data_IF_281810479739
#
_entry.id   IF_281810479739
#
_cell.length_a   1.000
_cell.length_b   1.000
_cell.length_c   1.000
_cell.angle_alpha   90.00
_cell.angle_beta   90.00
_cell.angle_gamma   90.00
#
_symmetry.space_group_name_H-M   'P 1'
#
loop_
_entity.id
_entity.type
_entity.pdbx_description
1 polymer ?
#
# COMPACT_ATOMS: atom_id res chain seq x y z
N UNK A 1 70.24 4.82 59.67
CA UNK A 1 71.80 3.97 59.08
C UNK A 1 71.48 4.90 57.85
N UNK A 2 72.82 6.01 58.05
CA UNK A 2 73.40 6.63 56.66
C UNK A 2 74.75 5.77 56.92
N UNK A 3 75.77 5.76 55.81
CA UNK A 3 75.88 6.82 54.70
C UNK A 3 75.98 5.88 53.27
N UNK A 4 76.56 6.62 51.99
CA UNK A 4 77.08 7.90 51.72
C UNK A 4 76.58 8.51 50.36
N UNK A 5 77.14 9.57 50.03
CA UNK A 5 77.44 9.97 48.39
C UNK A 5 79.17 10.32 48.40
N UNK A 6 79.90 11.22 47.65
CA UNK A 6 79.54 11.58 46.45
C UNK A 6 80.70 10.75 45.01
N UNK A 7 80.59 11.24 44.44
CA UNK A 7 81.63 12.27 43.57
C UNK A 7 81.49 12.68 42.17
N UNK A 8 81.49 13.25 41.81
CA UNK A 8 81.97 14.60 40.47
C UNK A 8 82.36 13.69 39.03
N UNK A 9 81.73 14.08 38.21
CA UNK A 9 82.79 14.30 36.65
C UNK A 9 82.24 15.69 35.39
N UNK A 10 81.97 16.33 35.91
CA UNK A 10 82.13 17.44 34.85
C UNK A 10 82.81 17.23 33.45
N UNK A 11 81.70 17.10 32.09
CA UNK A 11 81.77 17.46 30.67
C UNK A 11 80.95 17.63 29.83
N UNK A 12 80.30 19.23 30.20
CA UNK A 12 80.87 19.47 29.11
C UNK A 12 79.78 19.89 27.87
N UNK A 13 79.41 21.10 27.70
CA UNK A 13 78.39 21.72 26.78
C UNK A 13 78.63 21.12 25.38
N UNK A 14 77.63 20.30 24.58
CA UNK A 14 77.49 20.52 23.12
C UNK A 14 76.22 21.01 22.90
N UNK A 15 76.00 22.45 22.51
CA UNK A 15 74.10 22.31 21.86
C UNK A 15 74.09 21.29 20.95
N UNK A 16 73.35 20.56 21.02
CA UNK A 16 72.49 19.89 19.66
C UNK A 16 71.46 21.18 18.87
N UNK A 17 72.39 21.56 17.96
CA UNK A 17 72.04 22.67 16.83
C UNK A 17 71.21 21.96 16.85
N UNK A 18 69.94 22.87 16.51
CA UNK A 18 68.31 22.39 16.21
C UNK A 18 69.04 22.64 14.34
N UNK A 19 69.37 21.32 13.98
CA UNK A 19 69.50 21.20 12.11
C UNK A 19 67.55 21.39 11.98
N UNK A 20 67.93 22.74 12.15
CA UNK A 20 65.98 22.96 10.98
C UNK A 20 66.37 22.03 9.68
N UNK A 21 65.11 21.44 9.04
CA UNK A 21 65.07 20.64 8.22
C UNK A 21 65.43 21.55 6.85
N UNK A 22 66.82 20.37 5.97
CA UNK A 22 66.80 21.26 5.16
C UNK A 22 65.81 21.94 4.34
N UNK A 23 66.48 22.91 3.54
CA UNK A 23 65.44 23.60 2.24
C UNK A 23 65.12 22.45 1.62
N UNK A 24 65.60 21.98 1.22
CA UNK A 24 65.59 20.65 0.00
C UNK A 24 64.54 19.68 0.94
N UNK A 25 64.97 19.08 2.39
CA UNK A 25 63.59 18.32 2.64
C UNK A 25 63.02 18.96 3.15
N UNK A 26 62.74 20.12 3.55
CA UNK A 26 60.91 20.67 3.24
C UNK A 26 60.84 21.06 1.82
N UNK A 27 61.66 20.91 1.05
CA UNK A 27 60.91 20.92 -0.71
C UNK A 27 60.57 18.81 -0.73
N UNK A 28 61.49 18.50 -0.27
CA UNK A 28 60.77 16.87 -0.61
C UNK A 28 59.93 16.39 0.17
N UNK A 29 59.58 16.81 1.13
CA UNK A 29 57.60 16.54 1.97
C UNK A 29 56.96 17.67 1.50
N UNK A 30 57.03 18.61 0.83
CA UNK A 30 56.11 19.21 0.05
C UNK A 30 55.97 18.54 -1.09
N UNK A 31 56.76 18.43 -1.67
CA UNK A 31 56.55 17.59 -3.10
C UNK A 31 55.53 16.28 -3.06
N UNK A 32 56.32 15.68 -1.71
CA UNK A 32 55.66 14.24 -1.79
C UNK A 32 53.99 14.75 -1.13
N UNK A 33 54.07 15.72 -0.12
CA UNK A 33 52.26 15.76 0.28
C UNK A 33 51.99 16.56 -0.53
N UNK A 34 52.23 17.23 -1.69
CA UNK A 34 51.03 17.55 -2.70
C UNK A 34 50.87 16.47 -3.69
N UNK A 35 52.14 15.47 -3.95
CA UNK A 35 51.60 14.61 -4.77
C UNK A 35 50.71 13.44 -4.14
N UNK A 36 50.44 13.70 -2.77
CA UNK A 36 48.67 12.83 -1.86
C UNK A 36 47.67 13.74 -2.05
N UNK A 37 48.07 14.92 -2.18
CA UNK A 37 46.40 15.99 -2.27
C UNK A 37 45.75 15.86 -3.60
N UNK A 38 46.38 15.64 -4.76
CA UNK A 38 45.99 15.57 -5.94
C UNK A 38 45.34 13.63 -5.36
N UNK A 39 44.09 14.00 -4.74
CA UNK A 39 42.78 13.01 -5.51
C UNK A 39 42.74 12.80 -6.66
N UNK A 40 43.20 12.12 -7.93
CA UNK A 40 43.27 11.75 -9.15
C UNK A 40 42.18 12.59 -9.54
N UNK A 41 42.47 13.77 -10.26
CA UNK A 41 41.45 14.64 -11.19
C UNK A 41 40.88 13.80 -12.01
N UNK A 42 40.87 12.66 -12.67
CA UNK A 42 40.23 11.71 -13.60
C UNK A 42 39.60 10.97 -12.77
N UNK A 43 39.59 10.62 -11.36
CA UNK A 43 38.93 9.64 -10.30
C UNK A 43 37.63 10.63 -9.63
N UNK A 44 37.96 12.56 -9.39
CA UNK A 44 37.18 13.09 -9.01
C UNK A 44 36.34 13.52 -10.51
N UNK A 45 36.69 13.34 -11.43
CA UNK A 45 35.64 13.44 -12.87
C UNK A 45 34.67 12.09 -13.05
N UNK A 46 35.88 11.54 -12.92
CA UNK A 46 34.35 10.17 -12.68
C UNK A 46 33.86 9.81 -12.15
N UNK A 47 33.68 10.51 -10.46
CA UNK A 47 32.82 10.47 -9.66
C UNK A 47 32.04 11.64 -10.32
N UNK A 48 32.10 12.74 -10.20
CA UNK A 48 30.64 13.88 -10.94
C UNK A 48 30.57 12.99 -12.42
N UNK A 49 31.14 12.34 -13.19
CA UNK A 49 30.42 11.98 -14.32
C UNK A 49 29.41 10.55 -14.15
N UNK A 50 29.82 9.90 -13.30
CA UNK A 50 28.65 9.03 -12.60
C UNK A 50 27.62 9.46 -11.71
N UNK A 51 27.75 10.51 -11.19
CA UNK A 51 26.99 11.00 -10.49
C UNK A 51 25.93 11.78 -11.31
N UNK A 52 26.65 12.73 -12.76
CA UNK A 52 25.43 13.19 -13.55
C UNK A 52 24.38 11.58 -14.14
N UNK A 53 25.75 10.65 -14.95
CA UNK A 53 25.07 9.53 -15.24
C UNK A 53 23.46 9.05 -13.80
N UNK A 54 23.77 8.69 -13.17
CA UNK A 54 22.82 8.54 -11.87
C UNK A 54 21.30 9.40 -11.90
N UNK A 55 21.52 10.50 -11.90
CA UNK A 55 20.81 11.80 -11.99
C UNK A 55 20.07 11.26 -13.02
N UNK A 56 20.38 11.52 -14.28
CA UNK A 56 20.06 11.61 -15.86
C UNK A 56 19.23 9.61 -15.74
N UNK A 57 19.37 9.26 -15.38
CA UNK A 57 18.78 7.69 -14.96
C UNK A 57 17.69 7.79 -13.95
N UNK A 58 17.75 8.35 -12.75
CA UNK A 58 16.91 8.57 -12.21
C UNK A 58 15.47 9.27 -12.85
N UNK A 59 15.90 10.60 -13.92
CA UNK A 59 15.42 11.26 -14.56
C UNK A 59 14.25 10.52 -15.32
N UNK A 60 15.21 9.42 -16.29
CA UNK A 60 14.51 8.78 -17.29
C UNK A 60 13.52 7.79 -16.41
N UNK A 61 14.01 7.43 -15.38
CA UNK A 61 13.15 6.06 -14.80
C UNK A 61 11.87 6.74 -14.24
N UNK A 62 12.09 8.17 -13.69
CA UNK A 62 10.50 9.16 -13.21
C UNK A 62 9.71 9.19 -14.23
N UNK A 63 9.91 9.50 -15.69
CA UNK A 63 9.24 9.45 -16.95
C UNK A 63 8.67 8.06 -17.58
N UNK A 64 9.39 7.22 -17.12
CA UNK A 64 8.89 5.92 -18.11
C UNK A 64 7.92 5.71 -16.71
N UNK A 65 7.70 5.42 -15.39
CA UNK A 65 6.66 5.38 -14.48
C UNK A 65 5.92 6.39 -14.48
N UNK A 66 5.78 7.80 -14.93
CA UNK A 66 4.56 8.52 -15.53
C UNK A 66 4.45 7.77 -16.77
N UNK A 67 5.13 7.53 -17.99
CA UNK A 67 4.40 6.95 -19.37
C UNK A 67 3.24 5.81 -18.58
N UNK A 68 4.07 4.97 -17.89
CA UNK A 68 3.41 3.70 -17.79
C UNK A 68 2.21 3.90 -16.83
N UNK A 69 1.68 4.97 -16.30
CA UNK A 69 0.51 5.21 -15.52
C UNK A 69 -0.12 6.21 -16.13
N UNK A 70 -0.03 7.36 -16.98
CA UNK A 70 -0.68 7.52 -18.02
C UNK A 70 -1.24 7.22 -19.11
N UNK A 71 -0.81 5.69 -19.24
CA UNK A 71 -0.97 4.83 -20.83
C UNK A 71 -1.87 4.12 -20.15
N UNK A 72 -1.64 3.46 -18.50
CA UNK A 72 -2.08 2.24 -17.44
C UNK A 72 -1.54 0.99 -17.68
N UNK A 73 -0.51 1.27 -18.12
CA UNK A 73 0.72 0.00 -18.99
C UNK A 73 1.23 -0.82 -17.57
N UNK A 74 0.49 -0.70 -16.77
CA UNK A 74 1.33 -1.07 -15.16
C UNK A 74 1.65 -2.72 -15.69
N UNK A 75 0.64 -3.13 -16.07
CA UNK A 75 0.58 -4.74 -16.17
C UNK A 75 1.38 -5.68 -17.79
N UNK A 76 1.61 -4.82 -18.34
CA UNK A 76 2.48 -4.80 -20.18
C UNK A 76 3.78 -4.66 -18.98
N UNK A 77 4.11 -3.87 -17.87
CA UNK A 77 5.66 -3.84 -17.83
C UNK A 77 6.15 -5.07 -17.24
N UNK A 78 7.22 -5.46 -17.99
CA UNK A 78 8.33 -6.56 -17.43
C UNK A 78 8.30 -6.78 -16.00
N UNK A 79 8.38 -8.43 -15.28
CA UNK A 79 8.07 -8.66 -13.63
C UNK A 79 9.14 -7.64 -13.02
N UNK A 80 10.36 -7.42 -13.72
CA UNK A 80 11.54 -7.17 -12.66
C UNK A 80 10.94 -5.38 -12.52
N UNK A 81 10.75 -4.79 -13.61
CA UNK A 81 10.34 -3.31 -13.28
C UNK A 81 8.80 -3.29 -12.70
N UNK A 82 7.90 -4.24 -12.67
CA UNK A 82 6.73 -4.10 -12.35
C UNK A 82 6.82 -3.95 -10.82
N UNK A 83 7.57 -4.29 -10.13
CA UNK A 83 7.43 -4.05 -8.83
C UNK A 83 7.70 -2.75 -8.40
N UNK A 84 9.03 -2.34 -9.50
CA UNK A 84 9.62 -1.21 -8.81
C UNK A 84 8.50 0.17 -9.48
N UNK A 85 7.50 -0.25 -10.08
CA UNK A 85 6.79 0.87 -11.03
C UNK A 85 5.56 0.89 -9.59
N UNK A 86 5.10 -0.47 -9.15
CA UNK A 86 4.29 -0.32 -8.13
C UNK A 86 4.80 -0.04 -6.60
N UNK A 87 5.72 -0.05 -6.43
CA UNK A 87 6.73 0.68 -5.27
C UNK A 87 6.84 2.60 -5.41
N UNK A 88 6.03 2.76 -6.59
CA UNK A 88 6.32 4.29 -7.30
C UNK A 88 5.01 4.96 -7.41
N UNK A 89 4.29 4.20 -7.45
CA UNK A 89 2.74 4.92 -8.22
C UNK A 89 2.13 4.35 -6.80
N UNK A 90 1.64 5.09 -6.28
CA UNK A 90 0.32 5.32 -5.53
C UNK A 90 -1.10 4.64 -5.79
N UNK A 91 -1.33 3.65 -4.54
CA UNK A 91 -2.69 2.85 -4.80
C UNK A 91 -3.78 3.57 -5.77
N UNK A 92 -4.42 5.19 -5.32
CA UNK A 92 -5.10 5.69 -6.44
C UNK A 92 -4.73 5.83 -7.42
N UNK A 93 -3.51 5.78 -7.93
CA UNK A 93 -2.69 6.52 -9.33
C UNK A 93 -3.27 4.20 -10.08
N UNK A 94 -2.38 3.66 -9.61
CA UNK A 94 -2.40 2.01 -9.81
C UNK A 94 -4.13 1.61 -10.10
N UNK A 95 -5.06 2.32 -9.00
CA UNK A 95 -6.78 1.82 -9.33
C UNK A 95 -6.78 1.81 -10.67
N UNK A 96 -6.68 3.51 -10.40
CA UNK A 96 -7.26 4.62 -12.07
C UNK A 96 -6.45 4.03 -13.05
N UNK A 97 -5.49 3.50 -13.33
CA UNK A 97 -4.78 2.59 -14.64
C UNK A 97 -5.42 1.48 -14.62
N UNK A 98 -5.61 0.34 -13.65
CA UNK A 98 -6.25 -0.37 -13.75
C UNK A 98 -7.93 -0.87 -14.60
N UNK A 99 -8.29 0.15 -13.25
CA UNK A 99 -9.56 0.69 -14.25
C UNK A 99 -10.16 1.00 -15.57
N UNK A 100 -9.19 1.76 -15.93
CA UNK A 100 -9.38 2.21 -17.35
C UNK A 100 -8.83 1.03 -18.56
N UNK A 101 -7.84 0.28 -18.23
CA UNK A 101 -7.48 -0.94 -18.87
C UNK A 101 -8.67 -2.19 -18.60
N UNK A 102 -9.67 -2.08 -17.89
CA UNK A 102 -10.58 -3.25 -17.74
C UNK A 102 -11.51 -2.73 -18.29
N UNK A 103 -11.87 -1.37 -18.67
CA UNK A 103 -12.77 -0.69 -19.45
C UNK A 103 -12.51 -0.64 -20.99
N UNK A 104 -11.20 -0.69 -21.02
CA UNK A 104 -10.68 -0.81 -22.45
C UNK A 104 -10.64 -1.73 -22.82
N UNK A 105 -10.67 -3.36 -22.40
CA UNK A 105 -10.55 -4.18 -22.44
C UNK A 105 -12.05 -5.15 -22.11
N UNK A 106 -12.66 -4.55 -21.73
CA UNK A 106 -14.62 -5.21 -21.85
C UNK A 106 -15.18 -4.51 -22.50
N UNK A 107 -15.11 -3.02 -23.28
CA UNK A 107 -16.33 -2.75 -23.97
C UNK A 107 -16.16 -3.06 -25.55
N UNK A 108 -15.22 -3.63 -25.53
CA UNK A 108 -15.23 -4.19 -26.87
C UNK A 108 -16.09 -5.90 -27.08
N UNK A 109 -15.56 -6.57 -25.90
CA UNK A 109 -16.71 -7.60 -25.43
C UNK A 109 -18.05 -7.33 -25.01
N UNK A 110 -18.49 -6.59 -24.41
CA UNK A 110 -19.53 -5.97 -23.78
C UNK A 110 -20.70 -5.71 -24.95
N UNK A 111 -19.65 -4.37 -26.13
CA UNK A 111 -20.88 -4.20 -27.14
C UNK A 111 -20.90 -5.28 -27.77
N UNK A 112 -20.31 -6.76 -28.26
CA UNK A 112 -20.76 -7.67 -28.95
C UNK A 112 -21.59 -8.52 -27.81
N UNK A 113 -21.73 -8.51 -26.99
CA UNK A 113 -22.57 -9.45 -26.20
C UNK A 113 -23.53 -9.54 -26.44
N UNK A 114 -24.37 -7.83 -26.56
CA UNK A 114 -25.52 -7.50 -27.47
C UNK A 114 -26.11 -8.61 -28.36
N UNK A 115 -24.96 -9.14 -28.90
CA UNK A 115 -25.44 -9.79 -30.49
C UNK A 115 -24.73 -11.15 -30.65
N UNK A 116 -24.80 -11.27 -29.46
CA UNK A 116 -24.13 -13.02 -28.72
C UNK A 116 -24.46 -14.07 -29.94
N UNK A 117 -25.69 -13.95 -30.33
CA UNK A 117 -26.29 -14.88 -31.85
C UNK A 117 -25.26 -15.00 -33.08
N UNK A 118 -24.75 -13.63 -33.24
CA UNK A 118 -23.89 -13.49 -34.37
C UNK A 118 -22.32 -13.20 -33.70
N UNK A 119 -21.90 -12.61 -32.74
CA UNK A 119 -20.72 -12.93 -32.65
C UNK A 119 -20.17 -14.24 -31.52
N UNK A 120 -20.77 -14.67 -31.12
CA UNK A 120 -20.35 -15.72 -30.81
C UNK A 120 -20.11 -15.39 -28.62
N UNK A 121 -20.06 -13.91 -28.38
CA UNK A 121 -19.48 -13.13 -27.58
C UNK A 121 -20.33 -13.52 -26.12
N UNK A 122 -19.79 -14.32 -25.14
CA UNK A 122 -21.22 -14.40 -23.84
C UNK A 122 -20.38 -13.58 -23.01
N UNK A 123 -21.27 -13.95 -21.61
CA UNK A 123 -21.19 -13.33 -20.09
C UNK A 123 -19.98 -14.10 -19.65
N UNK A 124 -19.50 -15.34 -19.98
CA UNK A 124 -18.55 -16.07 -19.86
C UNK A 124 -16.86 -15.51 -20.31
N UNK A 125 -17.17 -14.99 -21.78
CA UNK A 125 -15.74 -14.33 -22.06
C UNK A 125 -15.18 -12.64 -21.42
N UNK A 126 -16.56 -12.18 -20.61
CA UNK A 126 -16.27 -11.10 -19.98
C UNK A 126 -16.04 -11.74 -18.62
N UNK A 127 -16.54 -12.60 -18.11
CA UNK A 127 -16.01 -12.72 -16.84
C UNK A 127 -14.59 -13.79 -16.71
N UNK A 128 -14.21 -14.49 -18.07
CA UNK A 128 -12.88 -14.65 -17.68
C UNK A 128 -11.93 -13.90 -18.33
N UNK A 129 -12.24 -12.52 -18.85
CA UNK A 129 -11.30 -11.18 -18.70
C UNK A 129 -11.44 -11.08 -17.76
N UNK A 130 -11.76 -10.46 -16.71
CA UNK A 130 -11.94 -9.85 -15.21
C UNK A 130 -11.22 -10.84 -14.65
N UNK A 131 -11.07 -12.15 -14.82
CA UNK A 131 -10.18 -13.04 -13.85
C UNK A 131 -9.02 -12.40 -14.01
N UNK A 132 -8.23 -11.91 -14.99
CA UNK A 132 -7.37 -11.55 -15.34
C UNK A 132 -6.56 -10.50 -14.34
N UNK A 133 -7.75 -9.87 -13.88
CA UNK A 133 -7.23 -8.17 -12.98
C UNK A 133 -7.39 -8.98 -12.10
N UNK A 134 -7.55 -9.68 -11.07
CA UNK A 134 -7.90 -10.55 -9.97
C UNK A 134 -6.38 -10.15 -9.10
N UNK A 135 -5.68 -10.39 -9.66
CA UNK A 135 -4.24 -10.61 -8.59
C UNK A 135 -3.39 -9.75 -9.19
N UNK A 136 -3.66 -8.26 -10.28
CA UNK A 136 -3.43 -7.31 -9.86
C UNK A 136 -4.46 -6.41 -8.91
N UNK A 137 -5.34 -6.83 -8.90
CA UNK A 137 -6.23 -5.79 -7.43
C UNK A 137 -5.77 -6.57 -6.20
N UNK A 138 -5.25 -7.61 -5.92
CA UNK A 138 -4.91 -8.15 -4.83
C UNK A 138 -3.36 -7.57 -4.53
N UNK A 139 -2.75 -7.28 -5.36
CA UNK A 139 -1.05 -6.95 -5.10
C UNK A 139 -1.11 -5.55 -5.02
N UNK A 140 -2.82 -4.66 -5.06
CA UNK A 140 -2.80 -3.25 -4.85
C UNK A 140 -3.29 -3.34 -3.26
N UNK A 141 -3.95 -4.52 -3.12
CA UNK A 141 -4.42 -4.42 -1.46
C UNK A 141 -3.58 -5.18 -0.63
N UNK A 142 -2.00 -5.60 -0.82
CA UNK A 142 -0.84 -5.88 0.19
C UNK A 142 0.31 -4.30 -0.06
N UNK A 143 -0.04 -3.27 -0.62
CA UNK A 143 0.81 -1.92 -0.52
C UNK A 143 0.88 -1.73 1.20
N UNK A 144 1.94 -1.22 1.28
CA UNK A 144 2.11 -0.28 2.42
C UNK A 144 1.04 0.82 2.36
N UNK A 145 0.36 1.30 2.57
CA UNK A 145 -0.62 2.30 2.22
C UNK A 145 -1.92 2.42 2.45
N UNK A 146 -2.34 2.94 3.67
CA UNK A 146 -3.38 3.63 4.08
C UNK A 146 -4.52 3.16 3.23
N UNK A 147 -5.12 3.88 2.09
CA UNK A 147 -5.84 4.16 1.09
C UNK A 147 -5.54 2.54 0.36
N UNK A 148 -5.09 1.59 0.26
CA UNK A 148 -4.65 0.51 -0.92
C UNK A 148 -5.99 -0.22 -0.55
N UNK A 149 -6.21 -0.39 0.85
CA UNK A 149 -7.05 -1.75 0.66
C UNK A 149 -8.30 -0.84 0.41
N UNK A 150 -8.82 0.21 0.28
CA UNK A 150 -10.18 0.58 -0.10
C UNK A 150 -10.07 0.79 -1.54
N UNK A 151 -8.72 0.95 -2.36
CA UNK A 151 -8.66 1.32 -4.17
C UNK A 151 -9.22 -0.24 -4.62
N UNK A 152 -8.13 -1.36 -4.20
CA UNK A 152 -8.53 -2.44 -4.07
C UNK A 152 -9.70 -3.25 -3.87
N UNK A 153 -10.79 -2.76 -3.23
CA UNK A 153 -12.01 -2.93 -2.74
C UNK A 153 -12.63 -2.44 -3.74
N UNK A 154 -12.78 -1.31 -3.80
CA UNK A 154 -13.90 -0.19 -5.13
C UNK A 154 -13.45 -1.22 -6.55
N UNK A 155 -11.87 -1.97 -6.78
CA UNK A 155 -11.91 -2.18 -7.59
C UNK A 155 -12.21 -3.41 -8.08
N UNK A 156 -12.06 -4.23 -6.87
CA UNK A 156 -12.96 -5.70 -6.79
C UNK A 156 -14.52 -5.57 -7.19
N UNK A 157 -15.41 -4.70 -7.02
CA UNK A 157 -16.75 -4.04 -7.34
C UNK A 157 -16.70 -3.77 -8.49
N UNK A 158 -15.93 -3.14 -9.27
CA UNK A 158 -15.87 -2.73 -10.52
C UNK A 158 -15.37 -3.43 -11.25
N UNK A 159 -14.94 -4.60 -10.91
CA UNK A 159 -14.46 -5.96 -11.70
C UNK A 159 -15.92 -6.78 -11.88
N UNK A 160 -16.79 -6.61 -10.33
CA UNK A 160 -17.88 -7.19 -10.63
C UNK A 160 -19.02 -6.37 -11.11
N UNK A 161 -18.78 -4.96 -11.66
CA UNK A 161 -19.98 -4.84 -12.86
C UNK A 161 -19.66 -5.24 -14.19
N UNK A 162 -18.65 -5.70 -14.66
CA UNK A 162 -18.79 -6.21 -16.41
C UNK A 162 -19.02 -7.51 -16.18
N UNK A 163 -18.97 -8.41 -15.00
CA UNK A 163 -18.96 -9.95 -15.31
C UNK A 163 -20.63 -10.30 -15.27
N UNK A 164 -21.50 -8.80 -15.13
CA UNK A 164 -22.86 -8.99 -15.49
C UNK A 164 -23.85 -7.94 -15.55
N UNK A 165 -23.73 -7.20 -17.09
CA UNK A 165 -24.71 -5.77 -16.65
C UNK A 165 -25.63 -6.03 -18.45
N UNK A 166 -26.49 -7.28 -17.86
CA UNK A 166 -27.26 -7.69 -19.60
C UNK A 166 -28.50 -7.50 -18.81
N UNK A 167 -29.09 -6.09 -18.72
CA UNK A 167 -30.96 -5.84 -18.55
C UNK A 167 -31.66 -6.82 -19.56
N UNK A 168 -31.27 -7.77 -20.24
CA UNK A 168 -32.04 -8.35 -21.32
C UNK A 168 -31.23 -9.97 -21.78
N UNK A 169 -31.53 -10.60 -21.21
CA UNK A 169 -32.39 -11.94 -22.06
C UNK A 169 -32.83 -13.16 -21.40
N UNK A 170 -33.37 -13.65 -20.86
CA UNK A 170 -34.09 -14.55 -20.50
C UNK A 170 -33.43 -16.33 -20.95
N UNK A 171 -32.46 -16.30 -21.79
CA UNK A 171 -31.61 -17.06 -22.61
C UNK A 171 -30.25 -17.83 -22.23
N UNK A 172 -29.75 -17.36 -20.92
CA UNK A 172 -28.40 -17.66 -20.53
C UNK A 172 -28.92 -18.77 -20.08
N UNK A 173 -28.42 -19.83 -20.04
CA UNK A 173 -28.52 -21.07 -19.33
C UNK A 173 -27.19 -21.33 -18.42
N UNK A 174 -27.67 -21.80 -17.02
CA UNK A 174 -26.41 -21.80 -15.69
C UNK A 174 -25.82 -20.65 -15.74
N UNK A 175 -26.67 -19.50 -14.62
CA UNK A 175 -26.68 -18.05 -13.77
C UNK A 175 -25.46 -18.82 -12.74
N UNK A 176 -24.19 -19.61 -13.07
CA UNK A 176 -23.26 -19.36 -11.94
C UNK A 176 -21.93 -19.77 -13.10
N UNK A 177 -21.43 -18.94 -13.12
CA UNK A 177 -20.04 -19.10 -13.50
C UNK A 177 -19.07 -19.57 -12.71
N UNK A 178 -18.13 -20.39 -13.30
CA UNK A 178 -16.76 -20.93 -12.22
C UNK A 178 -15.98 -20.08 -11.81
N UNK A 179 -16.06 -18.80 -12.37
CA UNK A 179 -15.22 -17.09 -12.56
C UNK A 179 -15.94 -16.63 -11.30
N UNK A 180 -17.25 -16.89 -11.16
CA UNK A 180 -17.92 -16.20 -9.52
C UNK A 180 -17.05 -16.08 -8.53
N UNK A 181 -16.31 -18.03 -8.06
CA UNK A 181 -15.83 -17.92 -6.94
C UNK A 181 -14.70 -17.40 -6.24
N UNK A 182 -13.88 -17.04 -8.16
CA UNK A 182 -12.44 -16.40 -7.60
C UNK A 182 -13.00 -14.83 -6.88
N UNK A 183 -13.75 -14.42 -8.04
CA UNK A 183 -14.21 -13.09 -7.33
C UNK A 183 -14.84 -13.04 -5.74
N UNK A 184 -15.63 -13.63 -5.68
CA UNK A 184 -16.07 -13.94 -3.98
C UNK A 184 -15.10 -14.06 -3.22
N UNK A 185 -14.59 -14.68 -3.30
CA UNK A 185 -12.81 -15.06 -2.74
C UNK A 185 -12.27 -13.98 -2.86
N UNK A 186 -11.87 -13.45 -3.65
CA UNK A 186 -11.08 -11.96 -3.62
C UNK A 186 -12.03 -9.96 -2.80
N UNK A 187 -13.07 -10.56 -2.60
CA UNK A 187 -14.08 -9.74 -1.99
C UNK A 187 -13.66 -10.21 -0.37
N UNK A 188 -14.40 -11.38 -0.37
CA UNK A 188 -14.22 -12.28 0.68
C UNK A 188 -13.11 -11.64 1.81
N UNK A 189 -11.80 -12.19 1.61
CA UNK A 189 -10.47 -11.81 1.48
C UNK A 189 -10.33 -10.53 2.46
N UNK A 190 -10.91 -9.51 1.11
CA UNK A 190 -10.76 -7.65 1.51
C UNK A 190 -11.87 -7.30 2.37
N UNK A 191 -12.49 -8.41 2.49
CA UNK A 191 -13.97 -7.74 3.63
C UNK A 191 -12.92 -7.81 5.27
N UNK A 192 -12.53 -9.25 4.95
CA UNK A 192 -11.84 -9.77 6.50
C UNK A 192 -10.84 -8.82 6.33
N UNK A 193 -9.70 -8.74 5.59
CA UNK A 193 -8.82 -8.12 5.86
C UNK A 193 -9.55 -6.38 6.41
N UNK A 194 -10.16 -6.04 5.85
CA UNK A 194 -10.82 -4.80 6.19
C UNK A 194 -11.07 -4.36 7.40
N UNK A 195 -11.79 -5.83 8.37
CA UNK A 195 -12.78 -6.01 9.69
C UNK A 195 -11.03 -5.71 10.37
N UNK A 196 -10.30 -6.46 10.02
CA UNK A 196 -8.57 -6.51 10.80
C UNK A 196 -8.09 -5.33 10.92
N UNK A 197 -7.82 -4.41 9.82
CA UNK A 197 -7.42 -3.34 10.13
C UNK A 197 -8.66 -1.98 10.55
N UNK A 198 -9.90 -2.14 10.90
CA UNK A 198 -10.76 -1.70 11.62
C UNK A 198 -11.59 -0.79 11.11
N UNK A 199 -11.02 -0.87 9.84
CA UNK A 199 -12.29 0.40 8.80
C UNK A 199 -13.88 0.11 8.28
N UNK A 200 -14.28 0.85 9.12
CA UNK A 200 -15.61 0.94 9.39
C UNK A 200 -16.79 1.43 8.82
N UNK A 201 -16.23 1.85 7.27
CA UNK A 201 -17.03 2.95 6.42
C UNK A 201 -18.43 2.09 5.61
N UNK A 202 -19.12 2.27 5.72
CA UNK A 202 -20.53 1.84 5.02
C UNK A 202 -21.06 0.25 4.75
N UNK A 203 -20.55 -0.09 5.57
CA UNK A 203 -21.08 -2.08 5.92
C UNK A 203 -22.62 -2.38 5.17
N UNK A 204 -23.08 -1.63 6.38
CA UNK A 204 -24.82 -1.87 5.81
C UNK A 204 -24.96 -1.53 5.05
N UNK A 205 -24.68 -0.28 4.52
CA UNK A 205 -25.53 0.45 2.92
C UNK A 205 -24.74 -0.63 1.73
N UNK A 206 -23.77 -1.12 2.24
CA UNK A 206 -22.70 -1.94 1.30
C UNK A 206 -23.13 -3.62 1.21
N UNK A 207 -23.69 -4.06 2.24
CA UNK A 207 -24.49 -5.31 2.40
C UNK A 207 -26.35 -5.18 2.08
N UNK A 208 -26.95 -4.15 2.09
CA UNK A 208 -28.01 -3.41 1.33
C UNK A 208 -27.85 -4.08 0.09
N UNK A 209 -27.35 -3.07 -0.70
CA UNK A 209 -26.57 -2.99 -2.07
C UNK A 209 -26.52 -4.63 -2.80
N UNK A 210 -25.49 -5.61 -1.88
CA UNK A 210 -25.27 -6.91 -2.77
C UNK A 210 -26.69 -7.79 -2.05
N UNK A 211 -27.62 -7.59 -1.39
CA UNK A 211 -28.80 -8.40 -1.22
C UNK A 211 -29.54 -7.94 -1.91
N UNK A 212 -29.80 -6.78 -2.39
CA UNK A 212 -30.74 -5.97 -3.59
C UNK A 212 -30.00 -6.66 -4.71
N UNK A 213 -29.03 -6.77 -5.12
CA UNK A 213 -28.53 -7.01 -6.50
C UNK A 213 -28.51 -8.49 -6.55
N UNK A 214 -28.68 -9.31 -5.36
CA UNK A 214 -28.66 -10.72 -5.33
C UNK A 214 -29.96 -11.31 -5.63
N UNK A 215 -31.00 -10.48 -4.77
CA UNK A 215 -32.56 -10.71 -5.30
C UNK A 215 -32.95 -10.69 -6.36
N UNK A 216 -32.15 -9.58 -7.23
CA UNK A 216 -32.32 -8.90 -8.31
C UNK A 216 -31.89 -10.37 -9.40
N UNK A 217 -30.79 -10.93 -9.03
CA UNK A 217 -29.81 -12.07 -9.67
C UNK A 217 -30.89 -13.55 -9.57
N UNK A 218 -31.56 -13.74 -8.28
CA UNK A 218 -31.90 -14.81 -7.99
C UNK A 218 -33.14 -14.37 -8.94
N UNK A 219 -33.88 -13.62 -8.91
CA UNK A 219 -35.02 -13.33 -10.11
C UNK A 219 -35.28 -13.76 -11.62
N UNK A 220 -34.03 -13.70 -11.88
CA UNK A 220 -33.23 -14.22 -13.07
C UNK A 220 -33.08 -15.81 -13.30
N UNK A 221 -32.84 -16.32 -12.59
CA UNK A 221 -32.63 -17.54 -12.26
C UNK A 221 -30.71 -18.06 -11.84
N UNK A 222 -29.73 -16.76 -11.12
CA UNK A 222 -28.93 -17.00 -10.70
C UNK A 222 -28.98 -16.81 -9.46
N UNK A 223 -29.27 -17.64 -8.63
CA UNK A 223 -29.58 -17.92 -7.18
C UNK A 223 -28.06 -17.84 -6.13
N UNK A 224 -26.79 -18.17 -7.03
CA UNK A 224 -25.61 -17.68 -6.62
C UNK A 224 -24.53 -17.01 -6.05
N UNK A 225 -25.54 -15.59 -6.37
CA UNK A 225 -24.46 -14.78 -6.29
C UNK A 225 -23.52 -13.92 -4.98
N UNK A 226 -22.21 -14.00 -5.29
CA UNK A 226 -21.32 -13.67 -3.99
C UNK A 226 -21.79 -14.12 -2.87
N UNK A 227 -22.04 -15.36 -2.63
CA UNK A 227 -22.45 -15.99 -1.37
C UNK A 227 -21.71 -15.96 -0.30
N UNK A 228 -20.12 -16.26 -0.43
CA UNK A 228 -19.18 -15.95 0.63
C UNK A 228 -18.91 -14.17 1.13
N UNK A 229 -19.22 -13.48 -0.08
CA UNK A 229 -18.97 -11.96 0.46
C UNK A 229 -20.09 -11.07 1.33
N UNK A 230 -21.38 -11.73 0.74
CA UNK A 230 -22.18 -11.25 1.73
C UNK A 230 -22.42 -11.90 2.90
N UNK A 231 -22.29 -13.22 3.25
CA UNK A 231 -22.29 -13.93 4.41
C UNK A 231 -20.81 -13.15 5.43
N UNK A 232 -19.79 -12.93 4.70
CA UNK A 232 -19.06 -12.12 5.64
C UNK A 232 -19.68 -10.53 5.45
N UNK A 233 -19.80 -9.82 5.10
CA UNK A 233 -20.10 -8.55 4.86
C UNK A 233 -21.49 -8.56 6.34
N UNK A 234 -22.41 -9.60 6.39
CA UNK A 234 -23.74 -10.09 6.93
C UNK A 234 -23.18 -10.04 9.00
N UNK A 235 -22.24 -10.96 8.86
CA UNK A 235 -21.49 -11.36 10.03
C UNK A 235 -20.64 -10.15 10.39
N UNK A 236 -19.84 -9.50 10.15
CA UNK A 236 -19.82 -8.24 10.09
C UNK A 236 -20.39 -6.68 10.44
N UNK A 237 -21.69 -7.07 10.22
CA UNK A 237 -22.55 -6.13 10.50
C UNK A 237 -23.09 -6.43 11.88
N UNK A 238 -23.21 -7.54 12.04
CA UNK A 238 -23.94 -8.24 13.25
C UNK A 238 -23.48 -7.96 14.29
N UNK A 239 -21.91 -8.02 13.78
CA UNK A 239 -21.11 -7.91 15.10
C UNK A 239 -21.20 -6.46 15.71
N UNK A 240 -20.67 -5.83 14.87
CA UNK A 240 -21.01 -4.37 15.12
C UNK A 240 -21.80 -3.78 15.69
N UNK A 241 -22.99 -4.16 14.93
CA UNK A 241 -24.34 -3.86 15.68
C UNK A 241 -24.40 -4.29 17.48
N UNK A 242 -23.85 -5.39 17.60
CA UNK A 242 -23.95 -5.81 19.14
C UNK A 242 -22.83 -5.02 20.07
N UNK A 243 -21.54 -4.82 19.64
CA UNK A 243 -20.81 -3.89 20.12
C UNK A 243 -21.61 -2.71 20.72
N UNK A 244 -22.19 -2.06 19.72
CA UNK A 244 -23.03 -0.74 19.90
C UNK A 244 -23.90 -0.38 21.16
N UNK A 245 -24.86 -1.75 20.91
CA UNK A 245 -25.65 -1.97 22.09
C UNK A 245 -25.10 -2.15 23.52
N UNK A 246 -23.99 -3.44 23.49
CA UNK A 246 -23.02 -3.08 24.94
C UNK A 246 -22.73 -2.26 25.19
N UNK A 247 -21.86 -1.39 24.45
CA UNK A 247 -21.28 0.06 24.68
C UNK A 247 -22.38 0.93 25.02
N UNK A 248 -23.58 0.92 24.88
CA UNK A 248 -24.81 1.97 24.95
C UNK A 248 -25.06 1.45 26.52
N UNK A 249 -25.23 0.07 26.56
CA UNK A 249 -25.54 -0.07 27.91
C UNK A 249 -24.60 0.31 28.96
N UNK A 250 -23.15 -0.23 28.77
CA UNK A 250 -22.30 0.16 29.47
C UNK A 250 -22.15 1.87 29.68
N UNK A 251 -22.31 3.07 28.83
CA UNK A 251 -22.24 4.58 29.43
C UNK A 251 -23.35 4.83 30.00
N UNK A 252 -24.03 4.03 29.77
CA UNK A 252 -25.57 3.91 30.70
C UNK A 252 -25.80 3.51 32.06
N UNK A 253 -25.32 2.99 32.44
CA UNK A 253 -24.74 2.25 33.72
C UNK A 253 -24.00 2.98 34.50
N UNK A 254 -22.78 3.51 33.86
CA UNK A 254 -21.64 4.07 34.61
C UNK A 254 -22.37 5.80 35.11
N UNK A 255 -23.16 6.55 33.80
CA UNK A 255 -24.08 8.01 34.35
C UNK A 255 -24.89 7.41 35.72
N UNK A 256 -26.00 6.03 35.48
CA UNK A 256 -26.53 5.82 36.51
C UNK A 256 -26.26 5.68 37.67
N UNK A 257 -24.49 5.05 38.29
CA UNK A 257 -23.52 5.44 39.38
C UNK A 257 -23.33 6.77 39.72
N UNK A 258 -22.74 7.29 38.76
CA UNK A 258 -22.22 9.07 38.76
C UNK A 258 -23.28 9.40 39.73
N UNK A 259 -24.87 9.70 39.45
CA UNK A 259 -25.73 10.41 40.11
C UNK A 259 -26.04 9.90 41.14
N UNK A 260 -25.38 8.21 41.45
CA UNK A 260 -26.27 7.94 42.98
C UNK A 260 -24.76 8.38 44.37
N UNK A 261 -23.97 9.42 44.11
CA UNK A 261 -23.22 9.99 45.26
C UNK A 261 -23.14 10.96 45.39
N UNK A 262 -23.88 11.56 45.28
CA UNK A 262 -24.34 13.17 45.49
C UNK A 262 -24.97 13.72 47.04
N UNK A 263 -25.86 12.59 47.24
CA UNK A 263 -27.10 12.65 48.56
C UNK A 263 -26.84 12.54 49.49
N UNK A 264 -25.16 12.45 50.06
CA UNK A 264 -24.86 12.15 51.74
C UNK A 264 -23.94 13.38 52.13
N UNK A 265 -24.35 14.92 52.23
CA UNK A 265 -23.44 15.50 52.86
C UNK A 265 -24.51 16.93 52.82
N UNK A 266 -25.64 16.79 53.79
CA UNK A 266 -26.02 18.10 55.14
C UNK A 266 -26.97 17.49 55.81
N UNK A 267 -26.42 16.97 57.02
CA UNK A 267 -27.31 17.36 58.73
C UNK A 267 -26.22 18.83 59.24
N UNK A 268 -27.83 19.25 60.38
CA UNK A 268 -27.19 20.19 60.97
C UNK A 268 -26.90 21.79 60.49
N UNK A 269 -27.70 22.51 61.08
CA UNK A 269 -28.25 23.22 62.37
C UNK A 269 -29.22 24.34 61.87
N UNK A 270 -30.12 24.08 63.22
CA UNK A 270 -30.62 25.22 63.49
C UNK A 270 -31.49 25.35 64.56
N UNK A 271 -30.99 25.27 65.98
CA UNK A 271 -31.73 25.79 66.91
C UNK A 271 -31.25 27.56 67.37
N UNK A 272 -32.41 28.10 67.95
CA UNK A 272 -33.00 29.46 67.63
C UNK A 272 -34.12 30.08 66.93
#
# INVERSE_FOLDING_TARGET
MNPSAPTNRKRAISETAQVGPSPDDTKRLRRLSLKGLWVNNDEQKSIEDLVNENVCLKALLAQFIRFVDDKGLVTEVSANLRALVLSRLGPKSLAKSLQRKMATLASPLYNKSYNYRKTGVTNDDLAGLMVVFLKPIQSISQMEHEDALEEAYKLAFQAKSWWFNMESTSYLPDGCTEHDTELDELITDLIDRRKEAGHTWAWKAELERLEAEAKDRADMGTEKWLVKSRQALKALVEEFCADREDTAAAGTTVAVMASGLSDLDSSSESDF
#
